data_IF_887986064222
#
_entry.id   IF_887986064222
#
_cell.length_a   1.000
_cell.length_b   1.000
_cell.length_c   1.000
_cell.angle_alpha   90.00
_cell.angle_beta   90.00
_cell.angle_gamma   90.00
#
_symmetry.space_group_name_H-M   'P 1'
#
loop_
_entity.id
_entity.type
_entity.pdbx_description
1 polymer ?
#
# COMPACT_ATOMS: atom_id res chain seq x y z
N UNK A 1 -16.42 8.06 -10.79
CA UNK A 1 -16.12 9.12 -10.55
C UNK A 1 -14.78 8.94 -9.38
N UNK A 2 -13.46 9.22 -10.17
CA UNK A 2 -12.55 8.55 -9.45
C UNK A 2 -11.65 9.92 -8.45
N UNK A 3 -11.64 9.33 -7.20
CA UNK A 3 -11.53 10.34 -6.30
C UNK A 3 -9.89 10.57 -6.56
N UNK A 4 -9.59 11.44 -7.14
CA UNK A 4 -7.86 12.26 -6.72
C UNK A 4 -7.57 11.62 -5.36
N UNK A 5 -6.49 11.04 -4.85
CA UNK A 5 -6.12 11.28 -3.33
C UNK A 5 -5.35 12.18 -3.47
N UNK A 6 -5.95 13.33 -2.89
CA UNK A 6 -5.00 15.01 -2.80
C UNK A 6 -4.11 14.84 -1.69
N UNK A 7 -3.13 15.41 -1.78
CA UNK A 7 -2.04 15.80 -0.63
C UNK A 7 -2.81 16.42 0.86
N UNK A 8 -3.52 16.93 0.83
CA UNK A 8 -4.52 17.46 1.89
C UNK A 8 -4.47 16.41 2.50
N UNK A 9 -5.44 15.15 1.54
CA UNK A 9 -6.17 13.26 2.46
C UNK A 9 -4.86 12.40 2.78
N UNK A 10 -3.95 12.56 1.98
CA UNK A 10 -2.78 11.99 2.12
C UNK A 10 -1.62 11.96 3.65
N UNK A 11 -1.98 13.40 4.18
CA UNK A 11 -1.10 14.31 4.95
C UNK A 11 -2.46 13.76 7.09
N UNK A 12 -3.40 13.84 6.06
CA UNK A 12 -4.67 13.75 7.32
C UNK A 12 -4.36 11.99 7.34
N UNK A 13 -4.52 11.02 6.50
CA UNK A 13 -4.28 9.37 6.59
C UNK A 13 -3.08 9.27 7.60
N UNK A 14 -1.56 10.58 7.34
CA UNK A 14 -1.15 10.45 8.28
C UNK A 14 -0.43 10.50 9.55
N UNK A 15 -1.86 10.62 10.03
CA UNK A 15 -1.93 11.29 11.41
C UNK A 15 -3.15 10.56 12.55
N UNK A 16 -4.08 9.36 11.39
CA UNK A 16 -4.90 8.91 11.67
C UNK A 16 -4.01 7.35 12.59
N UNK A 17 -4.16 6.37 13.38
CA UNK A 17 -4.84 5.09 13.70
C UNK A 17 -4.81 4.31 12.34
N UNK A 18 -4.11 3.38 12.68
CA UNK A 18 -4.62 2.23 11.48
C UNK A 18 -5.33 2.24 10.76
N UNK A 19 -6.54 1.50 12.33
CA UNK A 19 -7.67 1.23 11.09
C UNK A 19 -8.61 2.13 10.20
N UNK A 20 -8.51 3.55 11.34
CA UNK A 20 -9.40 4.90 10.41
C UNK A 20 -8.27 5.16 9.18
N UNK A 21 -6.91 5.10 9.12
CA UNK A 21 -6.03 5.02 7.80
C UNK A 21 -6.69 3.78 6.93
N UNK A 22 -7.02 3.05 7.38
CA UNK A 22 -7.45 1.83 6.12
C UNK A 22 -8.48 2.13 5.83
N UNK A 23 -9.23 2.61 6.58
CA UNK A 23 -11.30 3.01 6.16
C UNK A 23 -10.99 3.93 5.24
N UNK A 24 -10.60 4.69 5.79
CA UNK A 24 -10.16 6.45 5.39
C UNK A 24 -9.83 6.26 3.50
N UNK A 25 -8.75 5.58 3.83
CA UNK A 25 -8.22 5.39 2.38
C UNK A 25 -8.72 4.59 1.34
N UNK A 26 -9.04 3.63 1.97
CA UNK A 26 -10.00 2.94 1.43
C UNK A 26 -11.64 3.30 0.31
N UNK A 27 -12.18 3.81 1.33
CA UNK A 27 -12.91 5.00 0.33
C UNK A 27 -12.94 5.84 -0.20
N UNK A 28 -11.62 6.15 -0.66
CA UNK A 28 -10.92 6.57 -2.13
C UNK A 28 -11.02 5.45 -3.31
N UNK A 29 -11.28 4.05 -3.29
CA UNK A 29 -11.45 3.38 -4.01
C UNK A 29 -12.78 2.40 -4.21
N UNK A 30 -12.91 1.88 -5.29
CA UNK A 30 -13.74 0.91 -5.61
C UNK A 30 -13.38 0.06 -5.72
N UNK A 31 -13.36 -1.10 -4.77
CA UNK A 31 -13.29 -2.89 -4.59
C UNK A 31 -13.91 -3.79 -5.23
N UNK A 32 -14.62 -3.29 -6.18
CA UNK A 32 -15.49 -4.44 -6.71
C UNK A 32 -14.85 -5.46 -7.15
N UNK A 33 -13.62 -5.83 -7.76
CA UNK A 33 -13.28 -6.66 -7.20
C UNK A 33 -13.12 -7.82 -6.83
N UNK A 34 -13.40 -7.52 -5.46
CA UNK A 34 -13.64 -8.16 -4.21
C UNK A 34 -14.74 -8.35 -3.26
N UNK A 35 -16.02 -8.23 -4.17
CA UNK A 35 -17.27 -8.05 -3.90
C UNK A 35 -17.45 -9.54 -3.70
N UNK A 36 -18.05 -10.56 -1.98
CA UNK A 36 -17.85 -11.38 -1.94
C UNK A 36 -16.92 -12.28 -1.12
N UNK A 37 -15.90 -11.01 -0.80
CA UNK A 37 -14.66 -11.89 -0.43
C UNK A 37 -14.25 -10.10 0.73
N UNK A 38 -14.70 -10.45 1.71
CA UNK A 38 -14.78 -9.75 2.71
C UNK A 38 -13.16 -9.61 2.92
N UNK A 39 -12.71 -10.87 3.64
CA UNK A 39 -11.31 -11.34 4.28
C UNK A 39 -10.24 -10.62 2.70
N UNK A 40 -10.61 -11.27 1.95
CA UNK A 40 -9.32 -10.84 0.84
C UNK A 40 -9.71 -9.17 0.70
N UNK A 41 -10.91 -8.78 0.12
CA UNK A 41 -10.70 -7.15 0.29
C UNK A 41 -9.87 -6.41 1.33
N UNK A 42 -10.51 -6.97 2.65
CA UNK A 42 -9.41 -6.12 3.74
C UNK A 42 -8.10 -6.74 3.47
N UNK A 43 -7.46 -7.68 3.41
CA UNK A 43 -6.12 -8.04 3.21
C UNK A 43 -5.51 -6.79 2.14
N UNK A 44 -6.27 -6.41 0.98
CA UNK A 44 -5.75 -5.83 -0.27
C UNK A 44 -6.16 -4.46 0.18
N UNK A 45 -6.72 -4.11 1.09
CA UNK A 45 -6.81 -2.61 1.38
C UNK A 45 -5.75 -2.42 2.62
N UNK A 46 -5.39 -3.13 3.33
CA UNK A 46 -4.36 -3.14 4.48
C UNK A 46 -2.88 -2.82 3.46
N UNK A 47 -2.85 -3.85 2.57
CA UNK A 47 -1.42 -3.84 1.68
C UNK A 47 -1.12 -2.32 1.15
N UNK A 48 -2.23 -1.47 0.86
CA UNK A 48 -2.81 -0.61 -0.03
C UNK A 48 -2.00 0.41 1.00
N UNK A 49 -2.69 0.49 2.01
CA UNK A 49 -2.39 1.69 3.39
C UNK A 49 -0.75 1.44 3.43
N UNK A 50 -0.72 -0.30 3.96
CA UNK A 50 1.14 0.21 4.17
C UNK A 50 1.93 0.71 3.37
N UNK A 51 1.68 0.55 2.13
CA UNK A 51 3.05 0.70 0.96
C UNK A 51 2.65 2.57 0.75
N UNK A 52 1.37 3.19 0.85
CA UNK A 52 1.60 4.14 1.10
C UNK A 52 2.16 5.00 2.52
N UNK A 53 2.07 4.43 3.76
CA UNK A 53 2.57 4.69 4.81
C UNK A 53 4.05 4.09 5.02
N UNK A 54 4.16 3.58 4.22
CA UNK A 54 5.70 3.07 3.89
C UNK A 54 6.07 4.18 2.96
N UNK A 55 5.84 4.95 1.94
CA UNK A 55 6.07 5.97 0.93
C UNK A 55 5.89 7.32 1.96
N UNK A 56 4.96 7.66 2.32
CA UNK A 56 5.34 9.10 3.25
C UNK A 56 6.43 8.96 4.35
N UNK A 57 6.74 7.38 5.04
CA UNK A 57 7.90 7.33 5.97
C UNK A 57 9.53 7.65 5.17
N UNK A 58 9.28 7.44 4.03
CA UNK A 58 10.53 7.14 3.17
C UNK A 58 10.56 8.86 2.63
N UNK A 59 9.71 10.03 2.73
CA UNK A 59 9.85 11.42 2.59
C UNK A 59 9.48 11.63 0.94
N UNK A 60 8.97 10.42 0.19
CA UNK A 60 8.82 10.41 -0.99
C UNK A 60 7.61 11.58 -1.39
N UNK A 61 7.45 12.30 -2.57
CA UNK A 61 6.87 13.22 -2.49
C UNK A 61 5.14 12.92 -2.71
N UNK A 62 4.51 13.98 -2.02
CA UNK A 62 3.13 13.35 -2.26
C UNK A 62 2.34 13.25 -3.27
N UNK A 63 2.80 13.60 -4.45
CA UNK A 63 2.31 13.14 -6.13
C UNK A 63 2.45 11.50 -6.25
N UNK A 64 3.80 11.24 -5.70
CA UNK A 64 4.19 9.86 -5.85
C UNK A 64 3.60 8.32 -4.92
N UNK A 65 3.58 9.31 -3.49
CA UNK A 65 2.67 8.51 -3.03
C UNK A 65 1.13 8.04 -3.56
N UNK A 66 0.74 9.25 -3.72
CA UNK A 66 -0.67 9.33 -4.78
C UNK A 66 -0.59 8.10 -5.78
N UNK A 67 0.14 8.04 -6.99
CA UNK A 67 0.81 7.16 -7.77
C UNK A 67 0.89 5.81 -7.69
N UNK A 68 1.75 5.57 -5.80
CA UNK A 68 1.92 4.60 -5.56
C UNK A 68 0.91 3.81 -4.67
N UNK A 69 -0.10 4.46 -4.53
CA UNK A 69 -1.62 3.91 -3.85
C UNK A 69 -2.36 3.30 -5.30
N UNK A 70 -2.11 4.13 -5.90
CA UNK A 70 -3.29 3.61 -7.12
C UNK A 70 -2.66 2.24 -8.05
N UNK A 71 -0.64 2.46 -7.83
CA UNK A 71 -0.49 1.49 -9.13
C UNK A 71 -0.48 -0.50 -7.85
N UNK A 72 -0.60 -0.02 -6.55
CA UNK A 72 -0.55 -0.98 -5.29
C UNK A 72 -2.27 -1.76 -5.58
N UNK A 73 -3.36 -0.58 -6.09
CA UNK A 73 -4.54 -1.03 -5.78
C UNK A 73 -5.10 -1.80 -6.94
N UNK A 74 -4.41 -1.40 -8.37
CA UNK A 74 -4.20 -2.41 -9.13
C UNK A 74 -3.35 -4.15 -9.62
N UNK A 75 -2.09 -3.73 -8.44
CA UNK A 75 -1.27 -5.08 -8.50
C UNK A 75 -2.02 -6.45 -8.11
N UNK A 76 -2.56 -5.99 -6.69
CA UNK A 76 -3.02 -7.36 -6.26
C UNK A 76 -4.26 -8.09 -6.97
N UNK A 77 -5.42 -7.52 -7.92
CA UNK A 77 -5.97 -7.91 -8.87
C UNK A 77 -5.37 -8.67 -9.95
N UNK A 78 -4.74 -8.24 -10.41
CA UNK A 78 -3.69 -8.70 -11.40
C UNK A 78 -2.93 -10.47 -11.38
N UNK A 79 -2.62 -10.01 -9.32
CA UNK A 79 -2.28 -11.58 -9.37
C UNK A 79 -3.43 -12.18 -8.71
N UNK A 80 -4.53 -12.33 -9.33
CA UNK A 80 -5.73 -13.17 -9.19
C UNK A 80 -5.35 -14.65 -10.28
N UNK A 81 -4.77 -15.91 -9.53
CA UNK A 81 -3.89 -17.09 -10.07
C UNK A 81 -3.10 -17.29 -9.51
N UNK A 82 -2.09 -17.05 -8.27
CA UNK A 82 -1.35 -17.12 -7.55
C UNK A 82 -1.29 -17.06 -6.25
N UNK A 83 -1.37 -18.16 -5.51
CA UNK A 83 -1.88 -18.07 -4.16
C UNK A 83 -0.86 -18.11 -3.49
N UNK A 84 0.46 -18.42 -3.58
CA UNK A 84 1.67 -17.81 -3.03
C UNK A 84 2.27 -16.13 -2.93
N UNK A 85 1.82 -15.63 -3.52
CA UNK A 85 1.52 -14.14 -4.12
C UNK A 85 0.53 -13.92 -2.64
N UNK A 86 -0.79 -14.07 -2.71
CA UNK A 86 -1.33 -13.58 -1.77
C UNK A 86 -1.47 -13.94 -0.32
N UNK A 87 0.07 -15.00 0.00
CA UNK A 87 0.20 -14.98 1.25
C UNK A 87 2.00 -14.07 1.14
N UNK A 88 2.44 -13.73 0.31
CA UNK A 88 3.68 -13.20 0.64
C UNK A 88 3.31 -11.61 0.28
N UNK A 89 2.15 -11.05 0.32
CA UNK A 89 1.70 -9.30 -0.01
C UNK A 89 1.28 -9.27 1.65
N UNK A 90 0.89 -9.95 2.40
CA UNK A 90 1.40 -9.98 4.06
C UNK A 90 2.48 -9.31 4.84
N UNK A 91 3.43 -9.56 4.23
CA UNK A 91 5.13 -9.75 4.43
C UNK A 91 5.22 -8.12 4.49
N UNK A 92 5.00 -7.21 5.18
CA UNK A 92 5.99 -5.86 5.10
C UNK A 92 7.11 -5.71 4.26
N UNK A 93 8.08 -6.79 4.07
CA UNK A 93 8.92 -6.50 2.57
C UNK A 93 8.74 -6.70 1.46
N UNK A 94 7.37 -7.13 1.20
CA UNK A 94 6.70 -7.38 -0.44
C UNK A 94 6.64 -5.88 -0.55
N UNK A 95 5.85 -5.03 0.34
CA UNK A 95 5.29 -3.83 0.31
C UNK A 95 6.45 -2.66 0.09
N UNK A 96 7.82 -3.06 0.95
CA UNK A 96 9.18 -2.23 0.62
C UNK A 96 9.93 -2.59 -0.51
N UNK A 97 9.46 -4.22 -1.64
CA UNK A 97 10.38 -4.10 -2.85
C UNK A 97 9.46 -3.89 -3.72
N UNK A 98 7.36 -3.88 -3.73
CA UNK A 98 7.09 -3.28 -4.71
C UNK A 98 7.11 -1.88 -4.27
N UNK A 99 6.95 -1.20 -3.28
CA UNK A 99 7.17 0.67 -3.42
C UNK A 99 8.79 0.84 -4.02
N UNK A 100 10.16 0.38 -4.00
CA UNK A 100 11.34 0.56 -4.65
C UNK A 100 11.47 0.17 -5.92
N UNK A 101 10.15 -0.74 -6.28
CA UNK A 101 10.37 -1.11 -7.57
C UNK A 101 9.72 0.05 -8.68
N UNK A 102 8.64 0.82 -7.98
CA UNK A 102 7.75 1.78 -8.80
C UNK A 102 8.07 2.90 -8.23
N UNK A 103 8.72 3.65 -7.51
CA UNK A 103 9.80 4.52 -6.95
C UNK A 103 10.81 4.25 -8.09
N UNK A 104 11.40 3.63 -8.52
CA UNK A 104 12.34 3.46 -9.53
C UNK A 104 11.95 3.55 -10.99
N UNK A 105 10.93 2.88 -11.33
CA UNK A 105 10.17 3.25 -12.43
C UNK A 105 9.99 4.70 -12.76
N UNK A 106 9.58 5.61 -11.46
CA UNK A 106 9.22 7.05 -11.60
C UNK A 106 10.69 7.61 -11.56
N UNK A 107 11.17 7.22 -11.64
CA UNK A 107 12.85 8.03 -11.33
C UNK A 107 12.94 8.62 -9.99
N UNK A 108 12.60 8.14 -8.86
CA UNK A 108 12.85 8.67 -7.75
C UNK A 108 14.01 8.06 -6.99
N UNK A 109 15.02 8.30 -7.59
CA UNK A 109 16.65 7.76 -7.22
C UNK A 109 17.40 7.96 -5.72
N UNK A 110 16.57 8.77 -5.36
CA UNK A 110 17.16 9.45 -4.06
C UNK A 110 16.67 8.90 -3.07
N UNK A 111 15.45 8.12 -2.46
CA UNK A 111 15.37 7.69 -1.05
C UNK A 111 15.31 6.43 -0.43
N UNK A 112 16.47 5.42 -1.11
CA UNK A 112 16.65 4.00 -0.80
C UNK A 112 17.18 3.13 0.33
N UNK A 113 17.80 4.13 0.96
CA UNK A 113 18.99 3.73 2.17
C UNK A 113 18.35 2.65 3.50
N UNK A 114 16.92 2.73 3.88
CA UNK A 114 16.91 2.13 5.46
C UNK A 114 16.63 0.43 4.82
N UNK A 115 16.83 0.20 5.62
CA UNK A 115 16.90 -1.46 5.92
C UNK A 115 15.73 -1.85 6.75
N UNK A 116 14.77 -2.61 6.10
CA UNK A 116 13.06 -3.27 6.93
C UNK A 116 13.73 -3.77 8.25
N UNK A 117 13.48 -3.59 9.15
CA UNK A 117 14.16 -4.15 10.93
C UNK A 117 12.48 -5.74 10.54
N UNK A 118 12.51 -6.38 10.15
CA UNK A 118 12.01 -7.82 10.31
C UNK A 118 12.12 -7.76 12.38
N UNK A 119 10.68 -7.65 12.67
CA UNK A 119 10.04 -8.02 13.67
C UNK A 119 9.74 -8.90 13.22
N UNK A 120 9.92 -10.34 13.07
CA UNK A 120 9.06 -11.83 13.52
C UNK A 120 8.96 -11.66 14.96
N UNK A 121 7.66 -11.89 14.25
CA UNK A 121 6.43 -12.56 15.83
C UNK A 121 6.21 -13.78 15.80
N UNK A 122 7.60 -14.22 16.56
CA UNK A 122 7.37 -15.71 16.55
C UNK A 122 6.48 -16.50 17.65
N UNK A 123 4.91 -16.68 17.01
CA UNK A 123 4.17 -17.10 18.55
C UNK A 123 4.31 -18.30 18.67
N UNK A 124 5.00 -18.56 20.12
CA UNK A 124 5.22 -19.76 20.71
C UNK A 124 3.84 -20.18 21.18
#
# INVERSE_FOLDING_TARGET
MATDLTESMLKELSTLEREEGILRLSSCFQWREFEGDDQRQYLHQEFVYESVMYSVKRGLPWSAVAQIANMTKELLPELKGHPLLTQAVSCTHTACIIVKSIAHGMGCSGAFTHKPQMKYIASA
#
